data_IF_173986276141
#
_entry.id   IF_173986276141
#
_cell.length_a   1.000
_cell.length_b   1.000
_cell.length_c   1.000
_cell.angle_alpha   90.00
_cell.angle_beta   90.00
_cell.angle_gamma   90.00
#
_symmetry.space_group_name_H-M   'P 1'
#
loop_
_entity.id
_entity.type
_entity.pdbx_description
1 polymer ?
#
# COMPACT_ATOMS: atom_id res chain seq x y z
N UNK A 1 -43.65 -17.09 9.57
CA UNK A 1 -42.51 -16.94 9.41
C UNK A 1 -42.20 -15.04 9.72
N UNK A 2 -41.14 -14.68 10.62
CA UNK A 2 -41.17 -13.74 11.13
C UNK A 2 -40.24 -12.67 10.37
N UNK A 3 -40.68 -11.43 10.44
CA UNK A 3 -39.83 -10.15 10.12
C UNK A 3 -38.64 -9.76 9.93
N UNK A 4 -38.52 -8.54 8.82
CA UNK A 4 -39.31 -7.03 9.29
C UNK A 4 -37.56 -6.73 9.78
N UNK A 5 -37.65 -5.51 8.56
CA UNK A 5 -36.49 -4.20 8.56
C UNK A 5 -34.69 -4.49 8.94
N UNK A 6 -34.53 -3.58 8.71
CA UNK A 6 -33.36 -2.63 8.48
C UNK A 6 -32.60 -2.40 7.36
N UNK A 7 -32.35 -0.98 6.43
CA UNK A 7 -31.74 0.07 6.66
C UNK A 7 -30.57 -0.15 6.63
N UNK A 8 -29.49 0.16 4.94
CA UNK A 8 -28.61 1.21 5.68
C UNK A 8 -27.89 1.44 3.71
N UNK A 9 -28.33 2.56 3.21
CA UNK A 9 -27.60 2.28 2.20
C UNK A 9 -25.71 2.46 2.35
N UNK A 10 -24.99 2.11 1.93
CA UNK A 10 -23.66 3.01 1.64
C UNK A 10 -22.77 2.46 0.43
N UNK A 11 -23.16 3.07 -0.79
CA UNK A 11 -22.29 3.64 -1.65
C UNK A 11 -21.10 2.94 -2.30
N UNK A 12 -20.95 2.39 -3.45
CA UNK A 12 -19.92 2.70 -4.33
C UNK A 12 -18.17 1.77 -3.77
N UNK A 13 -18.96 0.14 -3.86
CA UNK A 13 -17.09 -0.16 -4.62
C UNK A 13 -17.99 -0.82 -6.09
N UNK A 14 -17.89 -0.99 -7.52
CA UNK A 14 -18.11 -1.97 -8.36
C UNK A 14 -17.47 -3.24 -7.97
N UNK A 15 -18.47 -4.06 -7.44
CA UNK A 15 -18.03 -5.38 -7.75
C UNK A 15 -17.23 -5.56 -9.09
N UNK A 16 -16.13 -6.90 -9.38
CA UNK A 16 -15.41 -6.64 -10.29
C UNK A 16 -15.70 -7.52 -10.77
N UNK A 17 -16.26 -7.10 -12.68
CA UNK A 17 -16.94 -8.07 -13.91
C UNK A 17 -15.88 -9.16 -13.94
N UNK A 18 -16.28 -10.22 -13.38
CA UNK A 18 -15.64 -11.88 -14.36
C UNK A 18 -16.57 -11.24 -15.39
N UNK A 19 -16.01 -11.49 -16.89
CA UNK A 19 -16.55 -12.39 -17.84
C UNK A 19 -16.33 -11.64 -19.34
N UNK A 20 -14.95 -12.35 -20.02
CA UNK A 20 -15.34 -12.52 -21.55
C UNK A 20 -14.18 -11.66 -22.75
N UNK A 21 -13.83 -12.39 -23.46
CA UNK A 21 -12.79 -11.52 -24.23
C UNK A 21 -13.38 -10.96 -25.02
N UNK A 22 -13.06 -9.54 -26.16
CA UNK A 22 -12.09 -9.16 -27.17
C UNK A 22 -10.47 -8.51 -26.91
N UNK A 23 -11.07 -8.13 -25.73
CA UNK A 23 -9.17 -7.06 -26.17
C UNK A 23 -8.58 -7.66 -24.75
N UNK A 24 -8.47 -9.12 -23.97
CA UNK A 24 -7.81 -9.95 -23.30
C UNK A 24 -7.76 -9.15 -21.84
N UNK A 25 -8.67 -9.35 -21.19
CA UNK A 25 -8.42 -9.20 -19.49
C UNK A 25 -7.55 -10.55 -19.36
N UNK A 26 -6.41 -10.21 -19.07
CA UNK A 26 -5.14 -11.12 -19.00
C UNK A 26 -6.10 -11.52 -17.81
N UNK A 27 -5.99 -13.14 -17.54
CA UNK A 27 -6.19 -14.10 -16.48
C UNK A 27 -5.10 -13.42 -15.72
N UNK A 28 -4.97 -13.52 -14.29
CA UNK A 28 -4.37 -13.11 -13.43
C UNK A 28 -3.08 -14.10 -13.22
N UNK A 29 -3.52 -15.01 -13.63
CA UNK A 29 -2.75 -16.57 -13.61
C UNK A 29 -2.32 -16.94 -15.17
N UNK A 30 -2.27 -16.53 -16.26
CA UNK A 30 -2.06 -16.91 -17.60
C UNK A 30 -1.08 -15.54 -18.21
N UNK A 31 -1.06 -14.32 -17.63
CA UNK A 31 -0.31 -13.23 -18.10
C UNK A 31 0.93 -13.08 -16.90
N UNK A 32 0.60 -13.03 -15.82
CA UNK A 32 1.64 -13.06 -14.72
C UNK A 32 1.89 -11.20 -14.91
N UNK A 33 1.99 -10.74 -13.41
CA UNK A 33 2.49 -9.64 -12.69
C UNK A 33 3.41 -8.78 -14.23
N UNK A 34 3.98 -9.20 -14.28
CA UNK A 34 5.10 -8.49 -15.23
C UNK A 34 4.23 -8.25 -16.90
N UNK A 35 3.45 -9.06 -17.65
CA UNK A 35 3.14 -8.96 -18.86
C UNK A 35 1.64 -7.70 -18.16
N UNK A 36 1.27 -7.79 -17.37
CA UNK A 36 0.25 -6.58 -16.50
C UNK A 36 1.07 -5.40 -16.82
N UNK A 37 2.75 -5.24 -16.10
CA UNK A 37 3.35 -4.23 -15.74
C UNK A 37 3.60 -3.85 -17.51
N UNK A 38 3.66 -4.65 -18.36
CA UNK A 38 4.56 -3.79 -19.63
C UNK A 38 3.39 -3.19 -20.82
N UNK A 39 2.01 -3.73 -20.08
CA UNK A 39 0.90 -2.99 -20.69
C UNK A 39 0.21 -2.22 -20.23
N UNK A 40 0.66 -1.08 -19.55
CA UNK A 40 0.15 -0.25 -17.98
C UNK A 40 0.06 1.33 -19.06
N UNK A 41 1.49 1.46 -20.22
CA UNK A 41 1.56 2.19 -21.15
C UNK A 41 0.58 2.43 -22.14
N UNK A 42 -0.18 1.20 -22.51
CA UNK A 42 -1.53 1.09 -23.48
C UNK A 42 -2.98 1.20 -22.13
N UNK A 43 -2.86 1.17 -21.29
CA UNK A 43 -4.12 0.86 -20.22
C UNK A 43 -3.73 1.25 -18.89
N UNK A 44 -3.42 2.62 -18.28
CA UNK A 44 -3.24 3.32 -17.14
C UNK A 44 -4.62 3.07 -16.50
N UNK A 45 -5.63 2.79 -16.97
CA UNK A 45 -7.22 2.35 -16.09
C UNK A 45 -6.70 0.56 -15.05
N UNK A 46 -5.67 0.11 -15.97
CA UNK A 46 -5.36 -1.28 -15.43
C UNK A 46 -4.38 -1.22 -14.40
N UNK A 47 -3.97 -0.03 -13.70
CA UNK A 47 -2.80 0.23 -12.41
C UNK A 47 -3.37 -0.24 -11.54
N UNK A 48 -4.85 -0.19 -11.03
CA UNK A 48 -5.59 -0.95 -9.45
C UNK A 48 -5.33 -2.12 -9.59
N UNK A 49 -5.60 -3.08 -11.29
CA UNK A 49 -5.71 -4.31 -11.30
C UNK A 49 -4.23 -4.82 -10.65
N UNK A 50 -2.93 -4.07 -11.48
CA UNK A 50 -1.88 -4.76 -11.15
C UNK A 50 -1.50 -4.41 -9.37
N UNK A 51 -1.73 -3.25 -8.83
CA UNK A 51 -1.48 -2.90 -7.53
C UNK A 51 -2.27 -4.27 -6.97
N UNK A 52 -3.17 -4.49 -7.08
CA UNK A 52 -3.77 -5.60 -6.40
C UNK A 52 -3.36 -6.85 -6.15
N UNK A 53 -2.68 -7.58 -7.42
CA UNK A 53 -2.20 -8.83 -7.98
C UNK A 53 -1.20 -8.45 -7.36
N UNK A 54 0.09 -7.49 -7.29
CA UNK A 54 1.62 -7.36 -6.30
C UNK A 54 1.45 -7.67 -5.24
N UNK A 55 -0.05 -6.64 -4.72
CA UNK A 55 0.03 -7.10 -3.24
C UNK A 55 -0.35 -8.40 -2.83
N UNK A 56 -1.63 -9.29 -3.47
CA UNK A 56 -1.60 -10.20 -3.39
C UNK A 56 -0.61 -11.66 -2.97
N UNK A 57 0.61 -11.33 -4.39
CA UNK A 57 1.71 -11.73 -4.21
C UNK A 57 2.86 -11.86 -2.90
N UNK A 58 2.48 -10.40 -2.48
CA UNK A 58 3.37 -9.92 -1.72
C UNK A 58 2.97 -10.69 -0.21
N UNK A 59 1.85 -11.02 0.04
CA UNK A 59 0.95 -11.61 0.85
C UNK A 59 0.97 -13.23 0.84
N UNK A 60 0.84 -13.43 -0.19
CA UNK A 60 0.65 -14.93 -0.60
C UNK A 60 1.90 -16.12 -0.53
N UNK A 61 2.92 -15.43 -0.77
CA UNK A 61 4.42 -15.83 -1.04
C UNK A 61 4.62 -16.29 -2.44
N UNK A 62 3.82 -15.80 -3.47
CA UNK A 62 4.06 -15.78 -4.92
C UNK A 62 5.54 -15.95 -5.13
N UNK A 63 5.85 -16.91 -6.09
CA UNK A 63 7.63 -17.00 -6.31
C UNK A 63 8.22 -16.14 -6.96
N UNK A 64 7.28 -14.43 -7.79
CA UNK A 64 8.10 -14.01 -8.46
C UNK A 64 7.74 -11.88 -7.47
N UNK A 65 8.48 -12.21 -6.24
CA UNK A 65 8.67 -11.34 -5.46
C UNK A 65 9.12 -10.38 -6.33
N UNK A 66 10.16 -10.73 -7.13
CA UNK A 66 11.02 -9.26 -7.90
C UNK A 66 9.85 -8.57 -9.08
N UNK A 67 9.10 -9.44 -9.83
CA UNK A 67 8.07 -8.75 -10.33
C UNK A 67 7.18 -7.91 -9.60
N UNK A 68 6.58 -8.25 -8.83
CA UNK A 68 5.78 -7.34 -7.80
C UNK A 68 5.67 -6.07 -7.36
N UNK A 69 7.35 -6.13 -6.73
CA UNK A 69 8.26 -5.09 -6.66
C UNK A 69 8.58 -4.04 -7.71
N UNK A 70 8.84 -4.74 -8.99
CA UNK A 70 8.52 -3.81 -10.19
C UNK A 70 7.35 -2.89 -10.20
N UNK A 71 6.10 -3.87 -10.59
CA UNK A 71 4.63 -3.85 -10.59
C UNK A 71 4.72 -2.34 -8.73
N UNK A 72 4.61 -2.79 -7.92
CA UNK A 72 4.31 -1.88 -6.85
C UNK A 72 5.41 -0.04 -7.17
N UNK A 73 6.66 -0.43 -7.79
CA UNK A 73 6.85 0.90 -8.14
C UNK A 73 6.58 2.03 -9.01
N UNK A 74 6.13 1.13 -10.24
CA UNK A 74 5.43 1.67 -11.52
C UNK A 74 3.67 2.15 -10.79
N UNK A 75 3.12 1.36 -9.36
CA UNK A 75 1.96 1.82 -8.86
C UNK A 75 2.27 2.75 -7.79
N UNK A 76 3.01 3.13 -7.55
CA UNK A 76 3.30 4.38 -6.46
C UNK A 76 4.16 5.18 -7.22
N UNK A 77 4.68 4.89 -8.17
CA UNK A 77 4.75 6.28 -9.18
C UNK A 77 4.07 6.65 -9.70
N UNK A 78 2.42 6.00 -9.83
CA UNK A 78 1.21 6.60 -10.15
C UNK A 78 0.22 7.41 -9.47
N UNK A 79 0.93 7.51 -7.91
CA UNK A 79 0.64 8.13 -7.09
C UNK A 79 -0.39 7.46 -6.04
N UNK A 80 -0.50 6.12 -5.80
CA UNK A 80 -1.22 4.71 -5.29
C UNK A 80 -0.16 4.76 -3.82
N UNK A 81 -1.18 5.39 -3.19
CA UNK A 81 -0.03 5.20 -1.21
C UNK A 81 -0.04 4.11 -0.90
N UNK A 82 -1.41 3.07 -0.85
CA UNK A 82 -0.99 2.08 -0.29
C UNK A 82 0.02 0.77 -1.30
N UNK A 83 0.62 1.08 -2.51
CA UNK A 83 1.35 0.44 -2.78
C UNK A 83 3.04 1.25 -2.59
N UNK A 84 2.94 2.32 -2.17
CA UNK A 84 4.33 3.14 -1.58
C UNK A 84 4.29 2.62 -0.47
N UNK A 85 3.83 1.85 0.82
CA UNK A 85 3.70 1.07 1.91
C UNK A 85 4.28 -0.26 1.31
N UNK A 86 3.63 -0.57 0.83
CA UNK A 86 4.17 -1.98 0.58
C UNK A 86 5.65 -2.15 -0.25
N UNK A 87 5.57 -1.22 -0.57
CA UNK A 87 7.06 -1.43 -1.75
C UNK A 87 8.59 -0.95 -0.63
N UNK A 88 8.08 -0.06 0.54
CA UNK A 88 8.61 0.11 1.46
C UNK A 88 9.00 -1.24 2.35
N UNK A 89 7.82 -1.91 2.22
CA UNK A 89 7.86 -3.06 3.08
C UNK A 89 8.61 -4.19 2.20
N UNK A 90 8.84 -4.03 1.36
CA UNK A 90 9.67 -5.09 0.17
C UNK A 90 10.97 -4.98 0.34
N UNK A 91 11.69 -3.13 0.32
CA UNK A 91 12.86 -2.78 0.50
C UNK A 91 13.30 -2.90 1.96
N UNK A 92 12.12 -3.21 3.30
CA UNK A 92 12.52 -3.46 4.82
C UNK A 92 13.02 -4.90 4.78
N UNK A 93 11.97 -6.07 4.38
CA UNK A 93 11.96 -7.33 4.50
C UNK A 93 13.39 -7.93 3.22
N UNK A 94 13.41 -6.70 2.15
CA UNK A 94 14.46 -7.69 0.88
C UNK A 94 13.74 -8.49 0.25
N UNK A 95 12.62 -8.62 -0.04
CA UNK A 95 11.43 -9.31 -0.22
C UNK A 95 11.48 -8.57 -2.16
N UNK A 96 11.83 -9.23 -3.07
CA UNK A 96 11.90 -9.02 -4.31
C UNK A 96 12.94 -7.64 -4.54
N UNK A 97 13.58 -7.02 -3.79
CA UNK A 97 14.36 -5.98 -4.06
C UNK A 97 15.89 -6.42 -2.90
N UNK A 98 16.21 -5.83 -3.39
CA UNK A 98 17.94 -6.00 -1.76
C UNK A 98 17.43 -5.05 -0.97
N UNK A 99 17.07 -5.25 0.35
CA UNK A 99 17.19 -4.73 1.70
C UNK A 99 17.82 -3.19 1.55
N UNK A 100 17.21 -2.25 1.47
CA UNK A 100 17.27 -0.59 1.79
C UNK A 100 16.40 -0.31 2.92
N UNK A 101 16.56 -0.15 4.43
CA UNK A 101 16.31 0.50 4.64
C UNK A 101 15.45 2.18 4.40
N UNK A 102 17.00 2.73 3.98
CA UNK A 102 16.71 4.52 4.04
C UNK A 102 15.54 4.46 2.22
N UNK A 103 15.71 3.51 1.70
CA UNK A 103 14.87 3.49 0.52
C UNK A 103 13.40 3.26 1.03
N UNK A 104 13.43 2.50 2.36
CA UNK A 104 11.82 2.52 2.87
C UNK A 104 11.30 3.50 2.66
N UNK A 105 12.46 3.91 4.26
CA UNK A 105 12.12 5.41 4.47
C UNK A 105 11.56 7.02 3.36
N UNK A 106 12.22 6.36 2.16
CA UNK A 106 11.75 7.32 1.51
C UNK A 106 10.41 7.22 0.65
N UNK A 107 10.40 6.07 0.56
CA UNK A 107 8.55 5.95 0.34
C UNK A 107 7.78 5.79 1.12
N UNK A 108 7.85 5.67 2.47
CA UNK A 108 7.06 6.12 3.64
C UNK A 108 6.67 7.64 3.22
N UNK A 109 7.79 8.20 3.41
CA UNK A 109 7.49 10.01 3.50
C UNK A 109 6.96 10.27 2.65
N UNK A 110 6.95 9.59 1.16
CA UNK A 110 6.15 10.16 0.07
C UNK A 110 4.69 9.76 0.57
N UNK A 111 4.46 8.57 0.36
CA UNK A 111 3.26 7.84 1.65
C UNK A 111 2.51 8.99 2.63
N UNK A 112 3.41 9.53 3.37
CA UNK A 112 3.01 10.46 4.40
C UNK A 112 2.62 11.82 3.53
N UNK A 113 3.59 11.87 2.75
CA UNK A 113 3.44 13.21 2.20
C UNK A 113 2.02 13.29 0.89
N UNK A 114 1.43 12.14 0.30
CA UNK A 114 -0.04 12.39 0.03
C UNK A 114 -0.97 12.60 0.84
N UNK A 115 -0.97 12.47 2.39
CA UNK A 115 -1.87 12.95 3.20
C UNK A 115 -2.82 11.17 3.76
N UNK A 116 -1.94 10.17 3.37
CA UNK A 116 -2.65 9.33 3.65
C UNK A 116 -2.39 8.82 4.84
N UNK A 117 -3.62 8.78 5.58
CA UNK A 117 -3.47 8.25 7.22
C UNK A 117 -2.30 7.23 7.55
N UNK A 118 -2.73 6.06 6.77
CA UNK A 118 -1.87 5.03 7.49
C UNK A 118 -0.10 4.94 7.18
N UNK A 119 0.10 5.68 5.77
CA UNK A 119 1.53 6.33 5.07
C UNK A 119 2.35 6.92 6.33
N UNK A 120 1.25 8.23 7.19
CA UNK A 120 2.07 9.10 8.00
C UNK A 120 2.40 8.15 9.01
N UNK A 121 1.67 7.01 9.75
CA UNK A 121 1.78 6.01 10.70
C UNK A 121 2.68 4.97 10.83
N UNK A 122 2.83 4.75 9.35
CA UNK A 122 3.94 3.65 8.87
C UNK A 122 5.42 4.20 8.73
N UNK A 123 5.25 5.81 8.57
CA UNK A 123 6.36 6.61 8.83
C UNK A 123 7.15 7.61 10.14
N UNK A 124 5.77 7.71 10.94
CA UNK A 124 6.03 7.80 12.29
C UNK A 124 6.74 6.86 12.90
N UNK A 125 6.49 5.25 12.54
CA UNK A 125 7.03 4.38 13.62
C UNK A 125 8.07 4.21 13.24
N UNK A 126 8.34 4.04 11.64
CA UNK A 126 9.84 3.70 10.91
C UNK A 126 10.70 5.09 11.81
N UNK A 127 10.34 6.26 12.14
CA UNK A 127 11.16 7.33 12.42
C UNK A 127 11.49 7.06 14.29
N UNK A 128 10.01 6.89 14.74
CA UNK A 128 10.47 6.27 16.40
C UNK A 128 11.41 5.33 16.33
N UNK A 129 11.57 4.11 15.10
CA UNK A 129 12.45 2.63 15.60
C UNK A 129 13.82 3.18 15.18
N UNK A 130 14.01 4.58 13.96
CA UNK A 130 15.43 4.85 13.47
C UNK A 130 15.79 3.95 12.22
N UNK A 131 14.20 3.48 11.41
CA UNK A 131 14.68 2.35 10.40
C UNK A 131 14.95 3.10 9.17
N UNK A 132 16.04 2.93 8.55
CA UNK A 132 17.01 3.40 7.53
C UNK A 132 17.41 4.89 7.37
N UNK A 133 16.99 5.63 9.06
CA UNK A 133 17.16 6.79 9.44
C UNK A 133 17.60 7.38 10.68
N UNK A 134 17.96 8.60 10.96
CA UNK A 134 18.78 8.43 12.48
C UNK A 134 17.15 8.62 13.25
N UNK A 135 17.23 7.73 14.32
CA UNK A 135 15.77 7.86 15.16
C UNK A 135 14.96 9.28 15.63
N UNK A 136 14.03 9.80 15.04
CA UNK A 136 13.40 10.37 15.79
C UNK A 136 12.34 10.99 16.54
N UNK A 137 12.25 10.43 17.81
CA UNK A 137 10.90 10.67 18.21
C UNK A 137 10.04 11.59 18.53
N UNK A 138 10.65 12.73 18.32
CA UNK A 138 10.05 14.35 17.91
C UNK A 138 9.50 14.30 17.04
N UNK A 139 9.69 13.93 16.03
CA UNK A 139 9.34 13.89 14.39
C UNK A 139 8.53 12.99 14.00
N UNK A 140 8.79 11.50 14.81
CA UNK A 140 7.73 10.61 14.81
C UNK A 140 6.59 10.68 15.83
N UNK A 141 6.55 11.67 16.57
CA UNK A 141 5.43 12.25 17.07
C UNK A 141 4.94 13.05 16.21
N UNK A 142 5.13 14.19 15.52
CA UNK A 142 4.73 15.23 15.10
C UNK A 142 3.72 14.23 14.09
N UNK A 143 4.35 13.76 12.82
CA UNK A 143 3.43 12.65 11.81
C UNK A 143 2.58 11.63 12.69
N UNK A 144 2.38 11.17 14.05
CA UNK A 144 1.79 10.52 14.25
C UNK A 144 0.41 11.30 14.83
N UNK A 145 0.52 12.09 15.32
CA UNK A 145 -0.57 13.53 15.53
C UNK A 145 -1.46 13.37 14.25
N UNK A 146 -0.66 14.04 13.10
CA UNK A 146 -1.40 14.19 11.78
C UNK A 146 -1.92 12.90 11.55
N UNK A 147 -1.87 11.79 11.50
CA UNK A 147 -1.98 10.55 11.47
C UNK A 147 -3.51 10.10 11.67
N UNK A 148 -3.33 10.80 13.48
CA UNK A 148 -4.14 10.60 14.07
C UNK A 148 -5.65 12.23 14.08
N UNK A 149 -4.77 13.12 13.51
CA UNK A 149 -5.68 14.45 12.79
C UNK A 149 -6.88 14.04 11.87
N UNK A 150 -5.77 13.19 10.63
CA UNK A 150 -6.43 12.68 9.67
C UNK A 150 -7.68 11.35 9.83
N UNK A 151 -7.83 10.81 10.90
CA UNK A 151 -8.47 10.10 11.34
C UNK A 151 -7.78 8.52 11.33
N UNK A 152 -6.70 8.11 11.64
CA UNK A 152 -5.80 6.90 11.87
C UNK A 152 -6.35 6.60 13.30
N UNK A 153 -7.29 5.64 13.64
CA UNK A 153 -7.09 4.98 14.49
C UNK A 153 -5.95 4.27 15.43
N UNK A 154 -5.08 4.05 14.63
CA UNK A 154 -3.62 3.19 14.80
C UNK A 154 -3.24 4.77 15.58
N UNK A 155 -2.82 5.65 14.69
CA UNK A 155 -2.18 6.33 15.08
C UNK A 155 -2.34 7.54 16.65
N UNK A 156 -4.06 7.47 17.11
CA UNK A 156 -4.52 7.68 17.82
C UNK A 156 -4.61 6.62 18.92
N UNK A 157 -4.72 5.02 19.04
CA UNK A 157 -4.01 4.19 19.86
C UNK A 157 -2.25 4.68 20.10
N UNK A 158 -1.41 4.79 19.22
CA UNK A 158 -0.37 4.92 19.02
C UNK A 158 0.15 6.06 20.56
N UNK A 159 -0.23 7.15 20.26
CA UNK A 159 -0.37 8.27 21.04
C UNK A 159 -0.96 7.69 22.42
N UNK A 160 -2.08 7.39 22.65
CA UNK A 160 -2.45 7.20 23.73
C UNK A 160 -1.38 6.15 24.68
N UNK A 161 -0.97 4.96 24.03
CA UNK A 161 -0.17 3.71 24.88
C UNK A 161 1.00 4.16 24.99
N UNK A 162 1.40 5.74 24.89
CA UNK A 162 2.44 5.97 25.00
C UNK A 162 3.94 5.59 24.61
N UNK A 163 3.74 5.14 22.77
CA UNK A 163 4.83 4.76 22.23
C UNK A 163 5.60 5.90 21.63
N UNK A 164 5.24 7.05 21.98
CA UNK A 164 5.43 8.61 22.37
C UNK A 164 6.27 9.02 23.48
N UNK A 165 6.45 8.31 24.52
CA UNK A 165 6.39 9.06 25.98
C UNK A 165 8.10 8.91 25.94
#
# INVERSE_FOLDING_TARGET
>A
MFRSAATAALLLLPAAPLAADEFGILNPEEGGISRLAENIAVHPDRVGTLCWIAYEVQKGGGKDHVAAAEAMTLCAESGNAPSMILLAHAYENGSGVPKDPAMATGWLRRAAETGYSMGEYHYAVALAKGIGTKADPEAARHWMQRAADHGSRDAVLALSDGLTN
#
